data_IF_047799752479
#
_entry.id   IF_047799752479
#
_cell.length_a   1.000
_cell.length_b   1.000
_cell.length_c   1.000
_cell.angle_alpha   90.00
_cell.angle_beta   90.00
_cell.angle_gamma   90.00
#
_symmetry.space_group_name_H-M   'P 1'
#
loop_
_entity.id
_entity.type
_entity.pdbx_description
1 polymer ?
#
# COMPACT_ATOMS: atom_id res chain seq x y z
N UNK A 1 -8.80 -5.73 -7.19
CA UNK A 1 -8.81 -4.13 -6.95
C UNK A 1 -8.09 -3.75 -5.50
N UNK A 2 -7.02 -2.98 -5.34
CA UNK A 2 -6.42 -3.18 -4.01
C UNK A 2 -7.18 -1.66 -3.39
N UNK A 3 -7.89 -2.10 -2.06
CA UNK A 3 -8.15 -0.64 -1.41
C UNK A 3 -6.75 0.24 -0.65
N UNK A 4 -7.04 1.16 -0.71
CA UNK A 4 -6.42 2.47 -0.19
C UNK A 4 -6.34 1.41 1.40
N UNK A 5 -6.58 1.40 1.95
CA UNK A 5 -6.42 0.43 3.71
C UNK A 5 -5.51 -0.65 3.33
N UNK A 6 -5.65 -0.92 2.44
CA UNK A 6 -4.45 -2.40 1.94
C UNK A 6 -3.31 -1.68 1.65
N UNK A 7 -2.87 -0.79 1.73
CA UNK A 7 -1.61 -0.46 1.47
C UNK A 7 -0.56 -0.18 2.14
N UNK A 8 -0.15 -1.08 3.39
CA UNK A 8 0.63 -1.12 4.66
C UNK A 8 1.33 -0.06 5.34
N UNK A 9 0.72 0.98 5.30
CA UNK A 9 0.82 2.22 5.56
C UNK A 9 0.07 2.40 7.15
N UNK A 10 1.59 2.88 8.16
CA UNK A 10 1.09 3.29 9.06
C UNK A 10 0.72 4.85 9.16
N UNK A 11 0.30 5.41 8.50
CA UNK A 11 0.23 7.00 8.66
C UNK A 11 -1.62 6.58 7.72
N UNK A 12 -2.23 8.12 8.17
CA UNK A 12 -3.05 7.85 7.61
C UNK A 12 -2.93 8.83 5.73
N UNK A 13 -3.08 7.85 4.99
CA UNK A 13 -2.92 8.70 3.74
C UNK A 13 -3.82 9.08 3.63
N UNK A 14 -3.94 10.84 3.16
CA UNK A 14 -4.96 11.70 2.99
C UNK A 14 -5.15 11.41 1.27
N UNK A 15 -3.87 11.42 0.43
CA UNK A 15 -4.05 10.95 -1.28
C UNK A 15 -2.95 10.06 -1.57
N UNK A 16 -4.14 8.93 -2.15
CA UNK A 16 -3.21 7.65 -3.05
C UNK A 16 -2.03 8.35 -4.04
N UNK A 17 -1.82 9.38 -4.46
CA UNK A 17 -1.24 9.81 -5.40
C UNK A 17 0.34 10.04 -4.67
N UNK A 18 0.45 10.32 -3.75
CA UNK A 18 1.73 10.45 -2.42
C UNK A 18 2.58 9.08 -2.44
N UNK A 19 1.68 7.65 -2.60
CA UNK A 19 2.15 6.47 -2.26
C UNK A 19 2.36 5.42 -3.66
N UNK A 20 1.46 5.95 -4.66
CA UNK A 20 1.61 5.29 -6.10
C UNK A 20 1.16 6.18 -6.86
N UNK A 21 1.95 6.28 -8.01
CA UNK A 21 2.17 7.01 -9.29
C UNK A 21 1.41 6.02 -10.61
N UNK A 22 1.05 6.23 -11.30
CA UNK A 22 0.25 5.59 -12.64
C UNK A 22 1.88 5.28 -13.63
N UNK A 23 2.00 3.90 -13.34
CA UNK A 23 3.05 3.68 -14.33
C UNK A 23 4.26 3.03 -13.08
N UNK A 24 3.80 3.19 -11.83
CA UNK A 24 4.54 2.07 -11.02
C UNK A 24 4.11 0.68 -10.81
N UNK A 25 5.32 0.24 -10.77
CA UNK A 25 5.44 -1.71 -10.88
C UNK A 25 5.62 -1.53 -8.67
N UNK A 26 4.41 -2.09 -8.46
CA UNK A 26 4.34 -2.21 -7.02
C UNK A 26 4.06 -4.27 -6.98
N UNK A 27 4.99 -4.09 -5.67
CA UNK A 27 4.37 -5.46 -5.04
C UNK A 27 3.51 -5.84 -4.41
N UNK A 28 2.76 -6.55 -4.41
CA UNK A 28 1.06 -7.26 -4.14
C UNK A 28 0.93 -8.30 -3.45
N UNK A 29 0.19 -8.76 -2.25
CA UNK A 29 -0.47 -10.13 -2.46
C UNK A 29 -1.85 -10.39 -2.05
N UNK A 30 -2.08 -11.72 -3.20
CA UNK A 30 -3.22 -12.20 -2.65
C UNK A 30 -3.62 -12.89 -1.38
N UNK A 31 -4.80 -11.90 -1.19
CA UNK A 31 -5.71 -11.99 0.43
C UNK A 31 -6.75 -13.00 0.54
N UNK A 32 -7.58 -12.70 -1.13
CA UNK A 32 -8.74 -13.32 -1.20
C UNK A 32 -8.95 -13.46 -2.56
N UNK A 33 -9.75 -14.50 -2.88
CA UNK A 33 -10.04 -14.91 -4.29
C UNK A 33 -11.96 -15.25 -3.95
N UNK A 34 -12.45 -14.27 -4.53
CA UNK A 34 -13.88 -14.78 -4.70
C UNK A 34 -14.04 -15.34 -6.47
N UNK A 35 -14.38 -16.47 -6.46
CA UNK A 35 -14.79 -17.19 -7.45
C UNK A 35 -15.86 -16.91 -8.23
N UNK A 36 -16.87 -16.81 -7.42
CA UNK A 36 -18.13 -16.81 -7.71
C UNK A 36 -18.48 -15.25 -9.07
N UNK A 37 -17.97 -14.35 -8.02
CA UNK A 37 -17.71 -12.60 -8.26
C UNK A 37 -16.31 -12.57 -9.41
N UNK A 38 -15.71 -13.53 -9.26
CA UNK A 38 -14.46 -13.82 -10.40
C UNK A 38 -13.64 -12.49 -9.93
N UNK A 39 -13.51 -11.96 -8.38
CA UNK A 39 -13.26 -10.93 -8.03
C UNK A 39 -11.64 -11.47 -7.35
N UNK A 40 -10.27 -10.55 -7.09
CA UNK A 40 -9.19 -10.86 -6.23
C UNK A 40 -8.95 -9.87 -5.68
N UNK A 41 -9.00 -10.03 -4.17
CA UNK A 41 -8.58 -9.36 -3.28
C UNK A 41 -7.08 -9.06 -2.97
N UNK A 42 -6.16 -7.70 -3.26
CA UNK A 42 -4.92 -7.47 -3.46
C UNK A 42 -4.41 -6.75 -1.92
N UNK A 43 -3.17 -6.91 -1.59
CA UNK A 43 -2.79 -5.75 -0.36
C UNK A 43 -1.32 -5.67 -1.07
N UNK A 44 -0.85 -4.10 -0.50
CA UNK A 44 0.61 -4.06 -0.82
C UNK A 44 1.45 -4.94 0.19
N UNK A 45 2.43 -5.59 -0.42
CA UNK A 45 3.61 -5.58 0.87
C UNK A 45 4.34 -4.70 0.69
N UNK A 46 4.39 -4.30 1.91
CA UNK A 46 5.55 -3.23 2.71
C UNK A 46 6.38 -3.95 3.30
N UNK A 47 7.78 -3.86 2.84
CA UNK A 47 9.36 -4.24 3.36
C UNK A 47 9.38 -3.36 4.74
N UNK A 48 9.78 -4.01 5.79
CA UNK A 48 10.21 -3.18 6.85
C UNK A 48 10.95 -2.17 7.15
N UNK A 49 11.70 -2.07 5.73
CA UNK A 49 13.00 -1.87 5.42
C UNK A 49 12.44 -0.16 4.63
N UNK A 50 11.42 0.22 4.42
CA UNK A 50 11.12 1.62 4.09
C UNK A 50 10.17 2.34 5.32
N UNK A 51 10.86 2.03 6.53
CA UNK A 51 9.95 2.52 7.65
C UNK A 51 11.25 3.56 8.37
N UNK A 52 11.97 3.96 7.70
CA UNK A 52 12.84 5.48 7.93
C UNK A 52 13.31 6.72 7.09
N UNK A 53 12.82 7.69 7.73
CA UNK A 53 13.11 9.13 7.96
C UNK A 53 11.48 9.69 7.20
N UNK A 54 11.38 10.85 8.27
CA UNK A 54 11.57 11.87 9.07
C UNK A 54 11.49 11.68 10.55
N UNK A 55 12.67 12.34 11.34
CA UNK A 55 12.58 12.59 12.38
C UNK A 55 13.19 14.01 12.46
N UNK A 56 12.77 15.47 11.99
CA UNK A 56 12.93 16.11 11.87
C UNK A 56 13.12 17.25 13.27
N UNK A 57 14.53 16.69 14.37
CA UNK A 57 15.02 17.32 15.42
C UNK A 57 14.97 18.90 15.16
N UNK A 58 14.16 19.80 15.30
CA UNK A 58 14.63 21.27 15.51
C UNK A 58 15.34 21.30 16.95
N UNK A 59 16.90 21.79 16.51
CA UNK A 59 17.73 22.47 17.65
C UNK A 59 17.14 23.56 18.19
#
# INVERSE_FOLDING_TARGET
MVHISKFGIKERVANVNDIAKVGDIIEVRVYGIDKEKGRIQLEKVVKEEEKKEEVNIIL
#
